data_IF_258413446891
#
_entry.id   IF_258413446891
#
_cell.length_a   1.000
_cell.length_b   1.000
_cell.length_c   1.000
_cell.angle_alpha   90.00
_cell.angle_beta   90.00
_cell.angle_gamma   90.00
#
_symmetry.space_group_name_H-M   'P 1'
#
loop_
_entity.id
_entity.type
_entity.pdbx_description
1 polymer ?
#
# COMPACT_ATOMS: atom_id res chain seq x y z
N UNK A 1 -19.91 3.43 6.57
CA UNK A 1 -19.71 1.76 6.01
C UNK A 1 -18.35 1.53 6.14
N UNK A 2 -17.46 2.33 5.41
CA UNK A 2 -16.27 2.75 5.61
C UNK A 2 -15.45 2.06 6.82
N UNK A 3 -16.01 2.80 7.47
CA UNK A 3 -15.52 2.95 8.76
C UNK A 3 -15.81 1.74 9.79
N UNK A 4 -17.35 1.53 9.16
CA UNK A 4 -17.70 0.48 9.93
C UNK A 4 -16.53 -1.07 9.40
N UNK A 5 -16.18 -0.94 8.59
CA UNK A 5 -15.26 -1.60 7.78
C UNK A 5 -14.05 -1.97 8.53
N UNK A 6 -13.50 -1.00 8.77
CA UNK A 6 -12.16 -0.59 9.43
C UNK A 6 -12.03 -0.96 10.96
N UNK A 7 -13.02 -0.53 11.56
CA UNK A 7 -13.13 -0.95 12.86
C UNK A 7 -12.86 -2.59 13.42
N UNK A 8 -13.72 -3.19 12.42
CA UNK A 8 -13.78 -4.72 12.02
C UNK A 8 -13.11 -5.83 11.55
N UNK A 9 -12.32 -5.31 10.28
CA UNK A 9 -10.88 -6.13 10.18
C UNK A 9 -10.15 -6.65 10.69
N UNK A 10 -10.35 -8.11 10.28
CA UNK A 10 -9.16 -8.86 10.87
C UNK A 10 -8.84 -9.36 9.53
N UNK A 11 -7.66 -10.07 10.46
CA UNK A 11 -6.61 -10.88 9.41
C UNK A 11 -6.58 -11.42 8.16
N UNK A 12 -7.67 -12.31 8.89
CA UNK A 12 -8.37 -12.96 7.82
C UNK A 12 -9.21 -12.91 6.60
N UNK A 13 -9.59 -11.76 6.78
CA UNK A 13 -10.24 -10.86 6.11
C UNK A 13 -9.44 -10.56 4.65
N UNK A 14 -8.55 -10.33 5.20
CA UNK A 14 -6.81 -9.87 4.19
C UNK A 14 -6.01 -11.19 3.71
N UNK A 15 -5.70 -11.80 4.61
CA UNK A 15 -4.55 -12.84 3.90
C UNK A 15 -4.96 -13.63 4.94
N UNK A 16 -4.49 -14.87 4.46
CA UNK A 16 -4.44 -16.59 4.76
C UNK A 16 -3.28 -16.72 4.80
N UNK A 17 -2.74 -17.07 6.08
CA UNK A 17 -1.30 -17.74 6.20
C UNK A 17 -1.11 -18.95 6.01
N UNK A 18 -0.01 -19.53 5.27
CA UNK A 18 0.35 -20.72 4.90
C UNK A 18 0.42 -21.73 6.23
N UNK A 19 -0.26 -22.70 6.23
CA UNK A 19 -0.68 -23.60 7.07
C UNK A 19 0.85 -24.27 7.47
N UNK A 20 1.89 -23.88 6.77
CA UNK A 20 3.14 -24.47 6.87
C UNK A 20 4.39 -23.50 7.78
N UNK A 21 3.65 -22.02 7.27
CA UNK A 21 4.85 -20.92 7.52
C UNK A 21 5.15 -20.82 9.10
N UNK A 22 6.50 -20.96 9.55
CA UNK A 22 6.79 -20.98 10.42
C UNK A 22 6.67 -19.86 11.23
N UNK A 23 7.30 -19.84 12.45
CA UNK A 23 7.29 -18.79 13.39
C UNK A 23 8.06 -17.44 12.90
N UNK A 24 9.47 -18.21 12.74
CA UNK A 24 10.72 -16.99 12.12
C UNK A 24 10.57 -16.77 10.91
N UNK A 25 9.27 -17.64 9.72
CA UNK A 25 9.44 -17.62 8.41
C UNK A 25 8.86 -15.42 8.67
N UNK A 26 7.90 -15.63 9.48
CA UNK A 26 6.66 -14.65 9.28
C UNK A 26 8.00 -13.69 9.96
N UNK A 27 8.09 -14.01 10.78
CA UNK A 27 9.07 -12.38 11.24
C UNK A 27 10.41 -12.47 10.32
N UNK A 28 10.53 -12.90 9.61
CA UNK A 28 12.05 -12.57 8.53
C UNK A 28 10.93 -12.14 7.17
N UNK A 29 9.92 -12.38 7.00
CA UNK A 29 8.90 -11.53 5.85
C UNK A 29 8.44 -10.50 5.93
N UNK A 30 8.05 -10.15 7.41
CA UNK A 30 7.51 -8.86 8.00
C UNK A 30 8.87 -7.93 8.04
N UNK A 31 10.06 -8.40 8.67
CA UNK A 31 10.90 -7.20 8.71
C UNK A 31 12.04 -7.15 7.50
N UNK A 32 11.47 -7.75 6.20
CA UNK A 32 11.57 -7.55 4.98
C UNK A 32 10.86 -6.73 4.21
N UNK A 33 9.19 -6.55 4.45
CA UNK A 33 8.40 -6.18 3.93
C UNK A 33 8.80 -4.23 4.46
N UNK A 34 9.31 -4.38 5.91
CA UNK A 34 9.75 -2.97 6.74
C UNK A 34 10.97 -2.43 6.08
N UNK A 35 12.00 -3.13 5.13
CA UNK A 35 13.43 -3.05 5.20
C UNK A 35 13.56 -3.07 3.31
N UNK A 36 13.02 -2.45 2.34
CA UNK A 36 12.73 -2.63 1.28
C UNK A 36 14.16 -2.62 0.44
N UNK A 37 15.22 -1.65 1.22
CA UNK A 37 16.65 -1.93 0.95
C UNK A 37 17.63 -3.24 0.85
N UNK A 38 17.12 -4.25 1.88
CA UNK A 38 17.72 -5.02 2.61
C UNK A 38 16.71 -6.15 1.66
N UNK A 39 15.60 -6.16 1.03
CA UNK A 39 14.92 -7.08 -0.35
C UNK A 39 15.51 -6.91 -1.45
N UNK A 40 15.69 -5.50 -2.10
CA UNK A 40 16.47 -5.41 -3.21
C UNK A 40 17.46 -6.31 -2.86
N UNK A 41 18.38 -6.20 -1.96
CA UNK A 41 20.20 -7.25 -2.01
C UNK A 41 19.45 -8.63 -1.91
N UNK A 42 18.37 -9.15 -1.78
CA UNK A 42 18.59 -10.92 -1.66
C UNK A 42 17.65 -11.24 -3.00
N UNK A 43 17.43 -10.36 -4.53
CA UNK A 43 16.98 -10.75 -5.70
C UNK A 43 17.43 -12.26 -5.82
N UNK A 44 18.71 -12.75 -5.71
CA UNK A 44 18.83 -14.17 -5.84
C UNK A 44 17.86 -15.01 -5.19
N UNK A 45 16.85 -14.97 -4.50
CA UNK A 45 15.90 -15.24 -3.32
C UNK A 45 14.85 -15.02 -3.78
N UNK A 46 14.26 -14.40 -4.60
CA UNK A 46 13.06 -14.43 -5.09
C UNK A 46 11.96 -15.52 -5.45
N UNK A 47 12.37 -16.55 -6.23
CA UNK A 47 11.86 -17.74 -6.40
C UNK A 47 11.41 -18.52 -5.10
N UNK A 48 11.95 -18.23 -3.93
CA UNK A 48 12.11 -18.85 -2.30
C UNK A 48 10.66 -17.74 -1.61
N UNK A 49 11.21 -16.69 -1.97
CA UNK A 49 10.33 -15.68 -1.39
C UNK A 49 9.00 -15.60 -1.79
N UNK A 50 9.00 -16.05 -2.88
CA UNK A 50 7.72 -16.05 -3.50
C UNK A 50 6.59 -16.88 -3.56
N UNK A 51 7.33 -18.10 -3.04
CA UNK A 51 6.61 -19.55 -2.51
C UNK A 51 5.73 -19.13 -0.70
N UNK A 52 6.75 -18.17 -0.27
CA UNK A 52 6.40 -17.92 0.95
C UNK A 52 5.49 -16.99 1.06
N UNK A 53 4.61 -16.32 0.36
CA UNK A 53 4.22 -15.18 0.24
C UNK A 53 2.75 -15.42 0.56
N UNK A 54 2.00 -14.45 1.48
CA UNK A 54 0.48 -14.98 2.00
C UNK A 54 -0.51 -15.24 1.38
N UNK A 55 -1.85 -16.06 1.00
CA UNK A 55 -2.64 -16.38 0.22
C UNK A 55 -3.56 -14.89 0.69
N UNK A 56 -3.51 -14.01 -0.27
CA UNK A 56 -4.35 -12.20 -0.36
C UNK A 56 -6.10 -12.83 -1.05
N UNK A 57 -6.31 -13.90 -1.34
CA UNK A 57 -7.90 -14.05 -1.90
C UNK A 57 -9.02 -13.45 -1.19
N UNK A 58 -8.70 -13.43 0.26
CA UNK A 58 -9.95 -12.73 1.06
C UNK A 58 -9.65 -10.99 0.43
N UNK A 59 -8.76 -10.30 0.93
CA UNK A 59 -8.35 -8.87 0.40
C UNK A 59 -8.43 -8.84 -1.39
N UNK A 60 -8.54 -9.65 -1.98
CA UNK A 60 -9.18 -9.39 -3.27
C UNK A 60 -10.48 -9.58 -3.51
N UNK A 61 -11.14 -10.49 -2.75
CA UNK A 61 -12.61 -9.88 -2.43
C UNK A 61 -13.59 -8.88 -2.27
N UNK A 62 -12.15 -8.46 -0.98
CA UNK A 62 -12.82 -7.28 -0.30
C UNK A 62 -12.64 -6.55 -1.00
N UNK A 63 -11.74 -6.05 -1.88
CA UNK A 63 -11.64 -4.63 -2.96
C UNK A 63 -12.64 -4.74 -3.91
N UNK A 64 -13.04 -6.43 -4.62
CA UNK A 64 -14.19 -6.15 -5.62
C UNK A 64 -15.45 -6.45 -4.83
N UNK A 65 -15.98 -6.74 -3.76
CA UNK A 65 -16.88 -6.11 -2.85
C UNK A 65 -17.27 -4.64 -2.82
N UNK A 66 -16.09 -3.59 -2.81
CA UNK A 66 -16.10 -2.44 -1.95
C UNK A 66 -16.16 -1.70 -3.05
N UNK A 67 -15.31 -1.93 -3.92
CA UNK A 67 -15.03 -0.96 -5.46
C UNK A 67 -16.61 -1.05 -6.39
N UNK A 68 -16.82 0.01 -6.28
CA UNK A 68 -17.59 0.24 -7.51
C UNK A 68 -17.12 1.03 -8.62
N UNK A 69 -16.92 0.17 -9.56
CA UNK A 69 -16.21 1.09 -10.60
C UNK A 69 -16.40 2.08 -11.90
N UNK A 70 -17.65 1.85 -11.72
CA UNK A 70 -18.66 2.76 -12.25
C UNK A 70 -18.97 4.19 -11.47
N UNK A 71 -18.86 3.68 -10.64
CA UNK A 71 -18.88 5.37 -9.40
C UNK A 71 -17.38 6.25 -9.55
N UNK A 72 -16.12 4.89 -9.99
CA UNK A 72 -15.07 6.03 -9.58
C UNK A 72 -14.56 6.44 -10.62
N UNK A 73 -15.29 5.95 -12.14
CA UNK A 73 -15.12 6.51 -12.98
C UNK A 73 -16.01 7.74 -13.41
N UNK A 74 -17.27 8.00 -13.13
CA UNK A 74 -17.90 8.89 -12.88
C UNK A 74 -17.63 10.03 -12.11
N UNK A 75 -16.93 10.09 -10.96
CA UNK A 75 -16.38 11.00 -9.98
C UNK A 75 -16.03 11.73 -10.71
N UNK A 76 -16.04 13.43 -10.41
CA UNK A 76 -15.48 14.69 -10.85
C UNK A 76 -14.10 14.48 -10.23
N UNK A 77 -13.66 13.71 -9.44
CA UNK A 77 -12.23 13.95 -8.29
C UNK A 77 -11.31 12.86 -9.14
N UNK A 78 -10.39 13.63 -9.71
CA UNK A 78 -8.87 12.98 -9.81
C UNK A 78 -8.37 11.79 -8.68
N UNK A 79 -7.81 10.88 -9.09
CA UNK A 79 -7.04 9.71 -8.73
C UNK A 79 -6.17 9.28 -9.50
N UNK A 80 -5.19 9.09 -8.11
CA UNK A 80 -3.63 8.52 -8.72
C UNK A 80 -3.46 7.87 -7.84
N UNK A 81 -2.33 6.71 -8.06
CA UNK A 81 -1.64 5.82 -7.22
C UNK A 81 -0.73 5.63 -7.75
N UNK A 82 0.77 4.90 -6.77
CA UNK A 82 1.92 4.57 -6.70
C UNK A 82 1.90 2.88 -7.16
N UNK A 83 3.41 2.57 -7.62
CA UNK A 83 3.11 1.34 -7.68
C UNK A 83 4.83 1.16 -8.03
N UNK A 84 5.26 0.11 -8.05
CA UNK A 84 7.03 -0.27 -8.56
C UNK A 84 7.10 -1.41 -9.18
N UNK A 85 7.40 -1.01 -10.35
CA UNK A 85 8.13 -2.08 -11.79
C UNK A 85 8.82 -3.43 -11.42
N UNK A 86 8.73 -4.45 -11.26
CA UNK A 86 9.91 -5.23 -10.83
C UNK A 86 10.08 -6.09 -12.05
N UNK A 87 11.83 -6.41 -12.13
CA UNK A 87 12.49 -6.42 -10.74
C UNK A 87 13.15 -5.30 -11.28
N UNK A 88 13.10 -4.00 -11.76
CA UNK A 88 13.67 -2.89 -11.80
C UNK A 88 13.39 -1.59 -10.87
N UNK A 89 12.57 -1.49 -9.64
CA UNK A 89 12.05 -1.11 -9.16
C UNK A 89 11.98 0.19 -9.67
N UNK A 90 11.68 0.53 -10.86
CA UNK A 90 11.16 1.97 -11.22
C UNK A 90 9.85 2.14 -10.79
N UNK A 91 9.52 3.65 -10.22
CA UNK A 91 8.12 4.11 -9.35
C UNK A 91 7.41 4.18 -11.32
N UNK A 92 6.19 3.82 -10.52
CA UNK A 92 4.84 3.86 -11.61
C UNK A 92 3.99 4.70 -11.07
N UNK A 93 3.53 5.62 -11.69
CA UNK A 93 2.38 6.86 -11.52
C UNK A 93 1.41 6.48 -12.14
N UNK A 94 0.26 5.41 -11.71
CA UNK A 94 -1.32 5.47 -12.34
C UNK A 94 -1.96 6.05 -11.87
N UNK A 95 -2.51 7.01 -13.00
CA UNK A 95 -3.24 8.33 -13.37
C UNK A 95 -4.75 7.51 -13.38
N UNK A 96 -6.06 8.13 -12.95
CA UNK A 96 -7.52 7.56 -13.56
C UNK A 96 -7.68 7.55 -14.76
N UNK A 97 -7.07 8.18 -15.31
CA UNK A 97 -7.48 8.18 -17.31
C UNK A 97 -6.71 7.20 -17.63
N UNK A 98 -5.19 6.62 -17.08
CA UNK A 98 -4.65 5.85 -17.35
C UNK A 98 -5.00 4.38 -17.13
N UNK A 99 -6.07 4.52 -16.58
CA UNK A 99 -6.54 2.63 -16.18
C UNK A 99 -8.18 2.56 -17.16
N UNK A 100 -7.82 1.39 -17.69
CA UNK A 100 -8.88 0.80 -18.89
C UNK A 100 -9.58 0.05 -17.51
N UNK A 101 -10.83 0.32 -18.10
CA UNK A 101 -12.50 -0.30 -16.97
C UNK A 101 -12.13 -1.87 -17.37
N UNK A 102 -12.42 -2.16 -15.86
CA UNK A 102 -11.70 -3.51 -15.05
C UNK A 102 -10.45 -3.62 -14.76
N UNK A 103 -9.99 -2.46 -15.37
CA UNK A 103 -8.60 -3.00 -14.78
C UNK A 103 -8.37 -2.51 -12.74
N UNK A 104 -9.26 -1.63 -12.62
CA UNK A 104 -8.81 -0.23 -10.76
C UNK A 104 -9.15 -1.47 -10.06
N UNK A 105 -9.43 -2.64 -9.81
CA UNK A 105 -8.93 -3.77 -8.92
C UNK A 105 -7.52 -4.11 -8.72
N UNK A 106 -6.95 -4.20 -9.77
CA UNK A 106 -5.88 -4.75 -10.32
C UNK A 106 -4.69 -3.69 -10.06
N UNK A 107 -4.65 -2.71 -9.92
CA UNK A 107 -3.83 -1.43 -9.99
C UNK A 107 -3.87 -1.03 -8.41
N UNK A 108 -5.55 -1.41 -8.04
CA UNK A 108 -5.16 -1.58 -6.24
C UNK A 108 -4.43 -2.22 -5.71
N UNK A 109 -4.24 -3.23 -5.93
CA UNK A 109 -3.97 -4.36 -5.34
C UNK A 109 -1.99 -4.38 -5.63
N UNK A 110 -1.96 -4.01 -6.86
CA UNK A 110 -0.56 -3.67 -7.18
C UNK A 110 -0.19 -2.90 -6.12
N UNK A 111 -0.79 -1.31 -5.95
CA UNK A 111 -0.12 -0.58 -5.19
C UNK A 111 -0.02 -0.84 -3.78
N UNK A 112 -0.79 -2.03 -3.28
CA UNK A 112 -0.52 -2.54 -1.75
C UNK A 112 0.51 -3.93 -1.88
N UNK A 113 0.70 -4.00 -2.79
CA UNK A 113 1.21 -5.51 -3.02
C UNK A 113 2.64 -5.44 -2.13
N UNK A 114 2.69 -5.13 -0.79
CA UNK A 114 3.58 -5.21 -0.24
C UNK A 114 4.64 -6.15 0.05
N UNK A 115 5.31 -7.21 -0.89
CA UNK A 115 6.17 -8.18 -0.86
C UNK A 115 6.72 -8.00 0.24
N UNK A 116 8.01 -9.34 0.37
CA UNK A 116 7.39 -10.53 0.50
C UNK A 116 6.19 -11.31 1.26
N UNK A 117 5.46 -10.78 1.99
CA UNK A 117 4.19 -10.51 2.74
C UNK A 117 3.06 -11.42 2.15
N UNK A 118 2.87 -10.30 1.29
CA UNK A 118 1.91 -10.24 0.11
C UNK A 118 2.66 -10.78 -1.45
N UNK A 119 1.80 -11.63 -2.07
CA UNK A 119 2.94 -11.71 -3.66
C UNK A 119 2.63 -10.29 -4.55
N UNK A 120 3.41 -10.17 -5.23
CA UNK A 120 3.19 -9.15 -6.42
C UNK A 120 2.15 -9.92 -7.49
N UNK A 121 1.62 -7.98 -7.99
CA UNK A 121 0.30 -8.20 -8.63
C UNK A 121 1.19 -8.28 -9.92
N UNK A 122 0.48 -9.59 -11.10
CA UNK A 122 1.02 -9.29 -12.57
C UNK A 122 -0.34 -8.75 -12.91
N UNK A 123 -0.07 -7.47 -14.13
CA UNK A 123 -0.92 -6.72 -14.82
C UNK A 123 -0.25 -6.45 -16.21
N UNK A 124 -0.82 -7.34 -17.28
CA UNK A 124 -0.37 -7.35 -18.48
C UNK A 124 0.95 -8.58 -18.68
N UNK A 125 1.27 -9.58 -17.75
CA UNK A 125 2.53 -10.15 -17.79
C UNK A 125 3.98 -8.72 -17.33
N UNK A 126 3.62 -7.85 -17.04
CA UNK A 126 4.17 -7.86 -15.83
C UNK A 126 4.04 -7.04 -14.59
N UNK A 127 5.03 -8.22 -13.73
CA UNK A 127 4.91 -7.95 -12.21
C UNK A 127 5.26 -6.42 -11.70
N UNK A 128 4.19 -6.18 -10.55
CA UNK A 128 4.72 -4.97 -9.66
C UNK A 128 4.07 -5.24 -8.27
N UNK A 129 5.49 -4.35 -7.65
CA UNK A 129 5.05 -4.10 -5.88
C UNK A 129 4.15 -2.60 -5.55
N UNK A 130 4.02 -2.94 -4.21
CA UNK A 130 3.76 -1.95 -3.37
C UNK A 130 4.29 -0.29 -3.73
N UNK A 131 3.76 0.95 -3.84
CA UNK A 131 3.77 2.23 -4.16
C UNK A 131 5.41 2.53 -2.87
N UNK A 132 5.27 2.19 -1.84
CA UNK A 132 6.09 2.58 -1.21
C UNK A 132 7.68 1.74 -1.67
N UNK A 133 7.65 0.63 -1.98
CA UNK A 133 8.79 0.46 -3.10
C UNK A 133 9.75 1.49 -3.28
N UNK A 134 8.74 2.60 -3.84
CA UNK A 134 9.00 3.93 -4.79
C UNK A 134 9.10 5.07 -3.99
N UNK A 135 8.28 5.27 -4.00
CA UNK A 135 7.48 6.53 -3.40
C UNK A 135 6.45 6.43 -2.45
N UNK A 136 6.31 6.33 -1.20
CA UNK A 136 5.16 6.28 -0.28
C UNK A 136 4.57 7.12 0.14
N UNK A 137 4.85 8.92 0.10
CA UNK A 137 4.26 9.86 0.47
C UNK A 137 4.09 10.41 -0.72
N UNK A 138 3.38 10.30 -2.02
CA UNK A 138 4.12 10.72 -3.79
C UNK A 138 3.19 12.52 -3.49
N UNK A 139 3.34 13.17 -2.57
CA UNK A 139 3.84 14.53 -2.78
C UNK A 139 3.98 15.37 -4.47
N UNK A 140 4.76 15.14 -4.83
CA UNK A 140 4.91 15.16 -6.16
C UNK A 140 3.98 15.08 -7.52
N UNK A 141 3.28 13.48 -7.26
CA UNK A 141 2.78 13.07 -8.08
C UNK A 141 1.42 13.82 -8.35
N UNK A 142 0.63 14.31 -7.11
CA UNK A 142 0.08 15.46 -6.40
C UNK A 142 0.09 16.63 -7.49
N UNK A 143 1.28 17.22 -7.00
CA UNK A 143 1.20 18.28 -8.09
C UNK A 143 1.66 17.92 -9.68
N UNK A 144 1.85 17.22 -10.23
CA UNK A 144 2.02 16.52 -11.50
C UNK A 144 0.49 16.50 -11.96
N UNK A 145 -0.18 15.63 -11.16
CA UNK A 145 -2.07 16.15 -11.32
C UNK A 145 -2.67 17.50 -11.10
N UNK A 146 -1.70 18.84 -11.06
CA UNK A 146 -2.61 20.01 -11.10
C UNK A 146 -2.68 20.40 -9.90
N UNK A 147 -2.70 19.67 -8.58
CA UNK A 147 -2.96 20.40 -7.32
C UNK A 147 -2.29 21.32 -7.02
N UNK A 148 -2.59 22.69 -6.71
CA UNK A 148 -2.43 23.99 -6.26
C UNK A 148 -1.88 23.25 -4.72
N UNK A 149 -2.03 23.10 -4.12
CA UNK A 149 -1.99 22.46 -2.71
C UNK A 149 -1.85 21.47 -2.25
N UNK A 150 -1.21 20.57 -1.63
CA UNK A 150 -1.14 19.35 -1.10
C UNK A 150 -1.33 19.21 0.68
N UNK A 151 -2.66 18.67 0.99
CA UNK A 151 -2.20 17.71 2.60
C UNK A 151 -1.86 16.46 2.35
N UNK A 152 -0.38 16.36 2.98
CA UNK A 152 0.05 15.00 2.78
C UNK A 152 -0.28 14.54 4.62
N UNK A 153 -0.93 13.06 4.22
CA UNK A 153 -0.84 12.28 5.73
C UNK A 153 -0.40 11.37 5.60
N UNK A 154 1.15 11.13 6.68
CA UNK A 154 1.85 10.23 7.00
C UNK A 154 1.65 9.16 8.45
N UNK A 155 2.04 8.26 8.04
CA UNK A 155 1.91 7.26 8.84
C UNK A 155 2.46 6.70 9.99
N UNK A 156 3.73 7.64 10.24
CA UNK A 156 5.03 7.81 10.88
C UNK A 156 5.19 9.50 11.65
N UNK A 157 5.67 9.02 12.78
CA UNK A 157 6.25 10.81 13.15
C UNK A 157 6.81 11.39 12.13
N UNK A 158 7.56 10.44 11.29
CA UNK A 158 8.79 11.00 10.29
C UNK A 158 8.38 12.25 9.48
N UNK A 159 9.28 13.24 9.18
CA UNK A 159 8.86 14.38 8.24
C UNK A 159 9.20 13.72 7.02
N UNK A 160 8.28 14.36 6.11
CA UNK A 160 8.22 13.67 4.59
C UNK A 160 9.83 14.43 4.02
N UNK A 161 9.73 13.81 2.76
CA UNK A 161 11.30 14.18 2.03
C UNK A 161 12.01 15.93 2.50
N UNK A 162 12.94 15.58 2.45
CA UNK A 162 13.74 17.44 2.71
C UNK A 162 13.00 18.33 1.17
N UNK A 163 13.12 17.82 0.50
CA UNK A 163 12.00 19.08 -0.86
C UNK A 163 10.65 19.67 -0.08
N UNK A 164 9.96 18.83 0.40
CA UNK A 164 8.67 19.06 1.00
C UNK A 164 8.86 19.47 2.50
N UNK A 165 10.08 19.53 3.18
CA UNK A 165 10.03 19.99 4.80
C UNK A 165 10.27 21.77 4.70
N UNK A 166 8.74 21.92 5.35
CA UNK A 166 8.50 23.62 5.71
C UNK A 166 8.34 24.06 3.57
N UNK A 167 7.45 23.32 2.80
CA UNK A 167 7.35 23.73 1.48
C UNK A 167 5.68 24.37 1.63
N UNK A 168 5.70 25.70 1.20
CA UNK A 168 4.86 26.68 1.62
C UNK A 168 3.13 25.91 1.14
N UNK A 169 2.96 24.87 0.23
CA UNK A 169 1.66 24.47 -1.15
C UNK A 169 1.85 22.96 -0.31
N UNK A 170 2.67 22.69 0.83
CA UNK A 170 2.63 21.02 1.32
C UNK A 170 2.24 21.88 2.38
N UNK A 171 1.03 21.06 3.17
CA UNK A 171 0.31 20.41 4.94
C UNK A 171 1.14 19.38 5.14
N UNK A 172 1.47 19.02 5.88
CA UNK A 172 2.25 17.60 6.31
C UNK A 172 1.40 17.42 7.86
N UNK A 173 -0.10 16.24 8.01
CA UNK A 173 -0.14 15.77 8.91
C UNK A 173 0.35 14.35 9.18
N UNK A 174 0.85 14.45 10.45
CA UNK A 174 1.41 13.09 10.96
C UNK A 174 0.96 12.56 12.52
N UNK A 175 1.04 11.69 12.64
CA UNK A 175 0.92 11.19 14.28
C UNK A 175 1.83 11.25 15.18
N UNK A 176 1.53 12.15 16.22
CA UNK A 176 2.42 12.21 17.52
C UNK A 176 3.02 11.19 18.24
N UNK A 177 2.54 9.80 17.75
CA UNK A 177 2.95 8.55 18.31
C UNK A 177 3.04 7.70 17.27
N UNK A 178 3.98 6.66 17.18
CA UNK A 178 3.70 5.60 16.48
C UNK A 178 2.10 4.61 15.99
N UNK A 179 1.59 4.72 15.03
CA UNK A 179 0.55 4.05 14.74
C UNK A 179 0.34 2.36 15.00
N UNK A 180 1.67 1.92 15.31
CA UNK A 180 1.50 0.15 15.73
C UNK A 180 2.48 -0.63 14.70
N UNK A 181 2.22 -1.35 14.44
CA UNK A 181 2.98 -2.24 13.11
C UNK A 181 2.61 -2.39 12.42
N UNK A 182 3.19 -2.46 11.05
CA UNK A 182 2.58 -2.94 9.66
C UNK A 182 1.52 -4.33 10.01
N UNK A 183 0.77 -4.04 9.19
CA UNK A 183 -0.07 -5.50 9.06
C UNK A 183 -0.67 -5.84 10.73
N UNK A 184 -0.68 -5.31 11.52
CA UNK A 184 -1.45 -5.26 12.79
C UNK A 184 -2.67 -5.17 12.56
N UNK A 185 -3.57 -6.11 13.15
CA UNK A 185 -5.41 -6.62 12.73
C UNK A 185 -5.39 -6.45 14.34
N UNK A 186 -5.12 -5.92 15.60
CA UNK A 186 -5.39 -5.86 16.36
C UNK A 186 -6.68 -4.87 16.54
N UNK A 187 -7.73 -4.99 17.13
CA UNK A 187 -9.32 -3.96 16.91
C UNK A 187 -8.82 -3.01 17.89
N UNK A 188 -8.54 -3.07 19.07
CA UNK A 188 -8.26 -2.15 19.90
C UNK A 188 -7.49 -1.45 19.46
N UNK A 189 -5.69 -1.84 18.92
CA UNK A 189 -4.74 -1.03 18.35
C UNK A 189 -5.53 -0.15 17.04
N UNK A 190 -5.85 -0.71 16.32
CA UNK A 190 -6.70 0.22 15.28
C UNK A 190 -8.15 0.98 15.90
N UNK A 191 -8.63 1.21 16.69
CA UNK A 191 -9.24 1.91 17.13
C UNK A 191 -8.48 3.01 18.16
N UNK A 192 -7.41 2.62 19.11
CA UNK A 192 -6.15 3.58 19.02
C UNK A 192 -6.11 4.27 17.90
N UNK A 193 -5.69 3.90 16.65
CA UNK A 193 -4.77 4.72 15.63
C UNK A 193 -5.79 5.55 15.31
N UNK A 194 -7.22 4.91 14.78
CA UNK A 194 -8.16 6.05 14.51
C UNK A 194 -8.52 6.89 15.36
N UNK A 195 -8.43 7.22 16.94
CA UNK A 195 -8.62 8.34 17.89
C UNK A 195 -7.50 9.35 17.53
N UNK A 196 -6.16 8.85 17.53
CA UNK A 196 -5.06 9.54 16.95
C UNK A 196 -5.01 10.43 16.17
N UNK A 197 -6.17 10.57 14.91
CA UNK A 197 -6.37 10.78 13.93
C UNK A 197 -7.26 11.87 14.07
N UNK A 198 -8.21 12.01 14.92
CA UNK A 198 -9.53 13.32 15.68
C UNK A 198 -9.23 14.03 16.10
#
# INVERSE_FOLDING_TARGET
>A
RAWELWTHITEEQIMLERADATPHEKRELAALAEHPEQLIARVKDWADLNRRTADITPYRALVHQYLDEARFFASPVDFGLMTARFPSFQPVEVRKQDIAPGYLPQWILASSACYPMFPMCEIDGQNYLDGAYSDNLPIGTAFRLGADRVIAIGLKPETPEKKYTNHPLVTYIAPAEPLGKLLEFDPDALRHSIALGY
#
